data_IF_603165983183
#
_entry.id   IF_603165983183
#
_cell.length_a   1.000
_cell.length_b   1.000
_cell.length_c   1.000
_cell.angle_alpha   90.00
_cell.angle_beta   90.00
_cell.angle_gamma   90.00
#
_symmetry.space_group_name_H-M   'P 1'
#
loop_
_entity.id
_entity.type
_entity.pdbx_description
1 polymer ?
#
# COMPACT_ATOMS: atom_id res chain seq x y z
N UNK A 1 -9.29 14.31 6.03
CA UNK A 1 -8.74 13.02 5.91
C UNK A 1 -9.80 11.71 6.41
N UNK A 2 -11.11 12.59 6.39
CA UNK A 2 -12.34 11.45 6.55
C UNK A 2 -13.03 10.97 5.66
N UNK A 3 -13.30 11.63 4.18
CA UNK A 3 -13.60 11.48 2.43
C UNK A 3 -12.97 9.85 2.41
N UNK A 4 -11.72 9.82 2.40
CA UNK A 4 -11.29 8.11 2.42
C UNK A 4 -11.46 7.05 3.34
N UNK A 5 -11.42 7.34 4.47
CA UNK A 5 -12.23 6.41 5.29
C UNK A 5 -13.72 5.77 5.35
N UNK A 6 -14.36 7.23 5.14
CA UNK A 6 -15.67 7.16 4.67
C UNK A 6 -16.17 6.38 3.21
N UNK A 7 -15.15 6.16 2.36
CA UNK A 7 -15.54 5.80 1.38
C UNK A 7 -15.22 4.15 1.22
N UNK A 8 -13.92 3.45 2.20
CA UNK A 8 -13.69 2.25 2.61
C UNK A 8 -15.04 1.31 3.34
N UNK A 9 -15.64 2.28 4.61
CA UNK A 9 -16.99 1.91 5.21
C UNK A 9 -18.11 1.77 4.70
N UNK A 10 -18.22 2.70 3.59
CA UNK A 10 -19.38 2.65 2.41
C UNK A 10 -19.35 1.54 1.48
N UNK A 11 -18.11 1.14 0.97
CA UNK A 11 -17.86 0.61 0.40
C UNK A 11 -18.27 -0.80 0.66
N UNK A 12 -17.52 -1.09 1.73
CA UNK A 12 -17.84 -2.36 2.69
C UNK A 12 -19.29 -2.80 3.15
N UNK A 13 -20.04 -1.51 3.54
CA UNK A 13 -21.44 -1.95 4.29
C UNK A 13 -22.43 -2.10 3.17
N UNK A 14 -21.83 -1.25 1.89
CA UNK A 14 -22.76 -1.48 0.76
C UNK A 14 -22.47 -3.11 -0.15
N UNK A 15 -21.34 -3.78 0.10
CA UNK A 15 -20.64 -4.85 -0.32
C UNK A 15 -21.74 -6.08 0.89
N UNK A 16 -21.83 -5.81 2.28
CA UNK A 16 -22.38 -6.33 3.06
C UNK A 16 -23.68 -6.03 3.04
N UNK A 17 -24.35 -5.57 2.80
CA UNK A 17 -25.81 -5.40 2.60
C UNK A 17 -26.64 -5.79 1.51
N UNK A 18 -25.27 -6.06 0.72
CA UNK A 18 -25.77 -6.50 -0.85
C UNK A 18 -26.14 -5.25 -1.76
N UNK A 19 -26.30 -3.66 -1.59
CA UNK A 19 -26.46 -2.55 -2.33
C UNK A 19 -25.65 -2.51 -3.14
N UNK A 20 -24.16 -2.67 -3.09
CA UNK A 20 -23.17 -2.58 -4.27
C UNK A 20 -22.93 -4.58 -4.65
N UNK A 21 -23.12 -5.00 -5.46
CA UNK A 21 -22.56 -6.32 -6.07
C UNK A 21 -21.61 -5.63 -7.54
N UNK A 22 -20.56 -5.75 -7.28
CA UNK A 22 -18.75 -5.30 -8.08
C UNK A 22 -19.90 -6.23 -9.72
N UNK A 23 -20.11 -5.48 -10.47
CA UNK A 23 -20.07 -5.61 -12.22
C UNK A 23 -18.47 -5.91 -13.04
N UNK A 24 -18.57 -6.64 -13.87
CA UNK A 24 -17.65 -7.23 -14.60
C UNK A 24 -16.15 -6.35 -14.76
N UNK A 25 -16.42 -5.17 -15.32
CA UNK A 25 -15.72 -3.93 -15.35
C UNK A 25 -14.89 -3.39 -14.32
N UNK A 26 -15.74 -3.13 -12.89
CA UNK A 26 -15.23 -2.98 -11.50
C UNK A 26 -14.33 -4.69 -10.89
N UNK A 27 -15.07 -5.77 -11.44
CA UNK A 27 -13.56 -6.59 -11.00
C UNK A 27 -12.86 -6.90 -11.51
N UNK A 28 -12.56 -6.57 -13.08
CA UNK A 28 -11.67 -6.41 -13.59
C UNK A 28 -10.66 -5.39 -13.30
N UNK A 29 -11.31 -4.34 -12.76
CA UNK A 29 -9.95 -3.21 -12.47
C UNK A 29 -9.78 -3.47 -11.27
N UNK A 30 -10.59 -4.46 -10.04
CA UNK A 30 -10.06 -5.16 -8.79
C UNK A 30 -9.09 -5.84 -9.33
N UNK A 31 -9.14 -6.76 -10.12
CA UNK A 31 -7.96 -8.01 -10.62
C UNK A 31 -6.91 -7.21 -11.14
N UNK A 32 -6.89 -5.71 -11.70
CA UNK A 32 -5.62 -5.73 -12.55
C UNK A 32 -5.00 -5.14 -11.25
N UNK A 33 -5.90 -4.05 -10.63
CA UNK A 33 -4.93 -3.75 -9.19
C UNK A 33 -3.85 -4.48 -7.84
N UNK A 34 -4.83 -5.46 -7.97
CA UNK A 34 -4.21 -6.99 -7.00
C UNK A 34 -3.33 -7.30 -7.65
N UNK A 35 -3.55 -7.91 -8.92
CA UNK A 35 -2.60 -8.37 -9.85
C UNK A 35 -0.84 -7.74 -9.90
N UNK A 36 -1.26 -6.84 -10.62
CA UNK A 36 0.14 -5.63 -10.50
C UNK A 36 0.76 -5.35 -8.95
N UNK A 37 -0.12 -5.03 -7.80
CA UNK A 37 0.54 -5.22 -6.71
C UNK A 37 1.38 -6.20 -6.40
N UNK A 38 0.62 -7.29 -6.53
CA UNK A 38 1.73 -8.90 -6.13
C UNK A 38 2.59 -9.08 -7.14
N UNK A 39 2.86 -8.04 -7.88
CA UNK A 39 3.50 -8.47 -8.77
C UNK A 39 5.00 -6.76 -8.71
N UNK A 40 4.86 -6.35 -7.37
CA UNK A 40 5.57 -5.10 -7.49
C UNK A 40 6.61 -5.74 -6.36
N UNK A 41 7.91 -6.28 -6.29
CA UNK A 41 8.94 -6.58 -6.56
C UNK A 41 9.24 -5.19 -5.37
N UNK A 42 10.08 -5.67 -4.02
CA UNK A 42 10.58 -4.29 -3.18
C UNK A 42 11.91 -4.29 -3.22
N UNK A 43 12.29 -2.14 -3.76
CA UNK A 43 13.43 -2.14 -3.74
C UNK A 43 14.25 -2.17 -2.42
N UNK A 44 15.54 -2.70 -3.05
CA UNK A 44 16.71 -1.65 -1.95
C UNK A 44 17.29 -0.63 -2.07
N UNK A 45 17.55 0.10 -0.90
CA UNK A 45 18.34 1.38 -1.45
C UNK A 45 20.11 1.03 -1.94
N UNK A 46 21.14 1.98 -2.91
CA UNK A 46 22.14 1.17 -3.11
C UNK A 46 22.81 0.74 -2.21
N UNK A 47 23.81 -0.40 -2.51
CA UNK A 47 24.27 -1.06 -1.52
C UNK A 47 23.12 -1.42 -0.68
N UNK A 48 22.40 -1.50 0.11
CA UNK A 48 21.54 -2.42 1.14
C UNK A 48 21.39 -3.43 0.70
N UNK A 49 22.19 -4.76 1.98
CA UNK A 49 22.11 -5.95 1.12
C UNK A 49 21.08 -6.77 1.25
N UNK A 50 20.51 -7.77 0.67
CA UNK A 50 19.07 -8.01 1.15
C UNK A 50 19.15 -8.94 2.17
N UNK A 51 17.82 -8.50 2.60
CA UNK A 51 17.67 -9.36 4.01
C UNK A 51 17.04 -10.78 3.82
N UNK A 52 17.40 -11.70 4.43
CA UNK A 52 16.51 -13.19 4.59
C UNK A 52 15.74 -13.42 5.26
N UNK A 53 14.78 -12.49 6.41
CA UNK A 53 13.66 -12.56 6.64
C UNK A 53 12.77 -11.86 5.41
N UNK A 54 11.19 -12.62 5.22
CA UNK A 54 10.48 -12.23 4.24
C UNK A 54 10.08 -10.79 4.69
N UNK A 55 10.11 -10.20 5.76
CA UNK A 55 9.39 -9.32 6.18
C UNK A 55 9.91 -8.04 5.33
N UNK A 56 11.04 -8.15 5.09
CA UNK A 56 12.39 -7.34 4.83
C UNK A 56 13.39 -5.98 5.66
N UNK A 57 13.94 -5.18 4.94
CA UNK A 57 13.99 -4.29 5.77
C UNK A 57 12.68 -3.22 5.86
N UNK A 58 12.94 -2.26 7.29
CA UNK A 58 11.58 -1.07 7.18
C UNK A 58 11.52 -0.50 5.93
N UNK A 59 12.91 0.12 5.59
CA UNK A 59 12.92 1.22 4.59
C UNK A 59 12.74 0.51 3.29
N UNK A 60 12.47 -1.39 3.43
CA UNK A 60 12.20 -1.67 2.14
C UNK A 60 11.00 -1.48 1.58
N UNK A 61 10.08 -1.69 2.89
CA UNK A 61 8.47 -2.31 3.04
C UNK A 61 8.06 -0.34 2.38
N UNK A 62 8.44 0.62 3.02
CA UNK A 62 8.58 1.89 2.79
C UNK A 62 8.76 2.25 1.40
N UNK A 63 9.95 1.59 0.77
CA UNK A 63 10.03 1.91 -0.33
C UNK A 63 8.89 1.18 -1.67
N UNK A 64 7.99 -0.15 -1.30
CA UNK A 64 7.67 -0.72 -1.63
C UNK A 64 6.20 -0.08 -1.49
N UNK A 65 6.03 0.43 -0.38
CA UNK A 65 4.77 1.46 -0.62
C UNK A 65 4.41 2.36 -1.19
N UNK A 66 5.88 3.36 -1.89
CA UNK A 66 5.68 4.16 -2.31
C UNK A 66 5.25 3.34 -3.67
N UNK A 67 5.77 2.65 -4.22
CA UNK A 67 6.04 2.05 -5.62
C UNK A 67 4.27 1.65 -5.69
N UNK A 68 3.68 0.89 -4.87
CA UNK A 68 2.15 0.57 -4.61
C UNK A 68 1.32 1.84 -4.60
N UNK A 69 1.64 3.13 -4.06
CA UNK A 69 1.11 4.26 -4.28
C UNK A 69 0.72 4.79 -5.44
N UNK A 70 1.63 4.81 -6.21
CA UNK A 70 2.14 5.34 -7.69
C UNK A 70 1.57 4.44 -8.50
N UNK A 71 1.69 2.91 -8.81
CA UNK A 71 0.88 2.10 -9.60
C UNK A 71 -0.47 2.27 -8.89
N UNK A 72 -1.57 2.26 -7.79
CA UNK A 72 -2.88 2.01 -7.37
C UNK A 72 -3.21 3.41 -7.99
N UNK A 73 -2.87 4.64 -8.01
CA UNK A 73 -3.31 6.07 -8.75
C UNK A 73 -3.10 6.03 -10.03
N UNK A 74 -2.33 4.88 -10.79
CA UNK A 74 -1.94 4.81 -12.34
C UNK A 74 -3.04 4.35 -12.64
N UNK A 75 -3.25 2.75 -11.91
CA UNK A 75 -4.41 1.56 -12.15
C UNK A 75 -5.89 2.86 -11.95
N UNK A 76 -5.94 3.21 -10.95
CA UNK A 76 -7.12 4.05 -11.29
C UNK A 76 -7.27 5.39 -12.02
N UNK A 77 -6.20 6.04 -12.31
CA UNK A 77 -6.51 7.30 -13.58
C UNK A 77 -6.67 6.17 -14.60
N UNK A 78 -6.46 5.04 -15.34
CA UNK A 78 -6.95 3.96 -16.24
C UNK A 78 -8.46 3.37 -16.43
N UNK A 79 -9.12 4.09 -15.16
CA UNK A 79 -10.22 3.46 -15.13
C UNK A 79 -11.62 4.13 -14.68
N UNK A 80 -10.68 5.88 -14.28
CA UNK A 80 -11.30 6.44 -13.91
C UNK A 80 -12.36 7.44 -14.70
N UNK A 81 -12.04 7.26 -15.98
CA UNK A 81 -13.03 7.88 -16.98
C UNK A 81 -13.98 6.74 -17.64
N UNK A 82 -13.77 5.09 -17.24
CA UNK A 82 -15.21 4.55 -17.33
C UNK A 82 -15.72 4.68 -16.06
N UNK A 83 -15.33 4.37 -14.90
CA UNK A 83 -15.94 4.23 -13.46
C UNK A 83 -15.83 5.16 -12.43
N UNK A 84 -16.16 6.72 -13.04
CA UNK A 84 -15.78 7.34 -12.16
C UNK A 84 -16.64 7.76 -10.59
N UNK A 85 -17.34 7.09 -10.76
CA UNK A 85 -18.53 6.64 -8.99
C UNK A 85 -18.24 5.30 -8.38
N UNK A 86 -18.04 4.66 -8.89
CA UNK A 86 -18.04 3.07 -8.60
C UNK A 86 -17.07 3.09 -7.25
N UNK A 87 -17.83 2.08 -6.55
CA UNK A 87 -17.22 1.47 -4.73
C UNK A 87 -15.82 1.10 -5.72
N UNK A 88 -15.37 0.79 -6.85
CA UNK A 88 -14.06 0.12 -6.96
C UNK A 88 -13.07 1.37 -6.99
N UNK A 89 -13.31 2.00 -7.72
CA UNK A 89 -12.70 3.06 -8.28
C UNK A 89 -12.13 3.66 -6.59
N UNK A 90 -13.47 3.99 -5.31
CA UNK A 90 -13.28 4.70 -4.33
C UNK A 90 -11.98 3.79 -3.52
N UNK A 91 -12.14 2.71 -3.55
CA UNK A 91 -11.20 1.83 -2.65
C UNK A 91 -9.92 1.60 -3.35
N UNK A 92 -9.54 1.69 -4.67
CA UNK A 92 -8.40 1.84 -5.05
C UNK A 92 -7.56 3.02 -4.95
N UNK A 93 -8.65 4.20 -5.19
CA UNK A 93 -7.90 5.50 -4.58
C UNK A 93 -7.62 5.68 -3.06
N UNK A 94 -8.67 5.37 -2.17
CA UNK A 94 -8.45 5.00 -0.93
C UNK A 94 -7.31 4.55 -0.17
N UNK A 95 -7.07 3.70 -1.39
CA UNK A 95 -5.55 2.41 -0.83
C UNK A 95 -4.10 3.46 -1.59
N UNK A 96 -4.51 4.03 -2.72
CA UNK A 96 -3.27 4.87 -3.69
C UNK A 96 -3.25 6.15 -2.29
N UNK A 97 -3.98 6.99 -1.76
CA UNK A 97 -3.62 8.08 -0.77
C UNK A 97 -3.17 7.39 0.53
N UNK A 98 -4.11 6.30 0.91
CA UNK A 98 -3.08 5.49 2.67
C UNK A 98 -1.69 5.21 2.24
N UNK A 99 -1.44 4.97 0.99
CA UNK A 99 0.32 4.22 0.76
C UNK A 99 0.80 5.44 0.59
N UNK A 100 0.64 6.23 -0.52
CA UNK A 100 1.56 7.94 -0.28
C UNK A 100 1.73 8.86 0.86
N UNK A 101 0.88 8.07 2.11
CA UNK A 101 1.21 8.93 3.59
C UNK A 101 2.82 8.39 3.67
N UNK A 102 3.61 7.84 3.18
CA UNK A 102 4.47 7.37 3.44
C UNK A 102 5.83 7.99 2.52
N UNK A 103 5.57 9.06 1.51
CA UNK A 103 6.46 9.24 1.03
C UNK A 103 7.43 10.26 1.61
N UNK A 104 7.14 11.32 2.35
CA UNK A 104 7.51 12.16 3.01
C UNK A 104 8.85 11.24 3.84
N UNK A 105 8.37 9.72 4.43
CA UNK A 105 9.38 8.77 4.56
C UNK A 105 10.44 8.71 3.81
N UNK A 106 9.79 7.95 2.81
CA UNK A 106 10.67 7.18 1.48
C UNK A 106 11.92 8.22 1.23
N UNK A 107 11.17 9.78 1.17
CA UNK A 107 12.24 11.17 0.54
C UNK A 107 13.71 10.94 1.84
N UNK A 108 13.14 11.25 3.03
CA UNK A 108 13.93 11.35 4.43
C UNK A 108 14.85 10.04 4.22
N UNK A 109 14.50 8.49 4.12
CA UNK A 109 14.98 7.60 4.26
C UNK A 109 16.19 8.04 2.82
N UNK A 110 15.78 7.68 1.62
CA UNK A 110 16.75 8.24 0.41
C UNK A 110 17.63 9.00 0.79
N UNK A 111 17.83 10.08 1.22
CA UNK A 111 18.65 11.09 1.40
C UNK A 111 19.48 11.15 2.95
N UNK A 112 18.89 10.60 4.07
CA UNK A 112 19.74 9.73 5.02
C UNK A 112 20.80 8.70 4.53
N UNK A 113 20.25 7.86 3.35
CA UNK A 113 21.02 7.32 3.20
C UNK A 113 22.23 7.60 2.14
N UNK A 114 21.86 8.40 1.41
CA UNK A 114 23.11 9.07 0.43
C UNK A 114 23.56 9.81 1.46
N UNK A 115 23.34 10.76 2.43
CA UNK A 115 24.09 11.65 3.49
C UNK A 115 24.85 10.58 3.69
N UNK A 116 24.53 9.67 4.79
CA UNK A 116 25.01 9.19 6.03
C UNK A 116 25.34 7.58 5.86
N UNK A 117 25.36 6.48 4.76
CA UNK A 117 25.26 5.50 4.39
C UNK A 117 26.29 5.16 5.59
N UNK A 118 25.61 3.37 6.52
CA UNK A 118 26.26 2.82 7.15
C UNK A 118 27.56 2.38 6.41
N UNK A 119 28.74 2.46 7.85
CA UNK A 119 30.46 2.34 7.07
C UNK A 119 30.20 1.25 6.23
N UNK A 120 29.37 -0.32 7.38
CA UNK A 120 29.76 -1.63 6.60
C UNK A 120 28.47 -2.04 6.37
N UNK A 121 27.90 -2.37 4.98
CA UNK A 121 26.95 -3.11 4.43
C UNK A 121 26.67 -4.35 4.79
N UNK A 122 26.30 -4.57 6.33
CA UNK A 122 25.88 -5.85 7.20
C UNK A 122 24.78 -5.91 7.77
N UNK A 123 23.93 -6.61 7.52
CA UNK A 123 22.89 -6.53 8.34
C UNK A 123 22.43 -6.15 9.60
N UNK A 124 23.73 -5.98 10.39
CA UNK A 124 23.77 -5.46 11.99
C UNK A 124 23.62 -3.79 11.51
N UNK A 125 24.71 -3.15 10.96
CA UNK A 125 24.63 -2.01 11.02
C UNK A 125 23.93 -1.33 10.36
N UNK A 126 22.64 -1.93 9.23
CA UNK A 126 21.86 -1.46 8.57
C UNK A 126 20.26 -1.43 9.31
N UNK A 127 20.20 -2.39 10.50
CA UNK A 127 19.19 -2.40 11.64
C UNK A 127 19.98 -1.11 12.41
N UNK A 128 20.60 -0.56 12.48
CA UNK A 128 21.22 -0.08 13.75
C UNK A 128 20.85 1.76 13.26
N UNK A 129 21.15 1.66 11.68
CA UNK A 129 20.78 3.02 10.78
C UNK A 129 19.77 2.88 11.08
N UNK A 130 18.44 2.00 10.69
CA UNK A 130 17.19 1.95 10.62
C UNK A 130 16.39 2.16 11.81
N UNK A 131 17.21 1.66 13.13
CA UNK A 131 17.05 2.34 14.42
C UNK A 131 17.04 3.54 14.66
N UNK A 132 18.09 4.23 14.19
CA UNK A 132 18.56 6.01 14.13
C UNK A 132 17.75 7.09 13.31
N UNK A 133 17.30 6.41 12.09
CA UNK A 133 16.65 6.85 11.23
C UNK A 133 15.04 6.73 10.92
N UNK A 134 14.60 5.70 11.79
CA UNK A 134 13.25 5.63 11.97
C UNK A 134 13.06 5.37 13.78
N UNK A 135 12.68 6.22 14.38
CA UNK A 135 12.44 6.45 15.44
C UNK A 135 10.98 5.85 15.80
N UNK A 136 10.75 5.25 17.02
CA UNK A 136 9.60 4.48 17.68
C UNK A 136 8.42 5.06 16.90
N UNK A 137 7.89 6.36 17.12
CA UNK A 137 6.76 7.04 16.73
C UNK A 137 6.04 6.77 14.87
N UNK A 138 7.40 6.85 14.18
CA UNK A 138 7.61 6.93 12.57
C UNK A 138 7.27 5.10 12.35
N UNK A 139 7.83 4.38 13.76
CA UNK A 139 7.66 2.82 13.00
C UNK A 139 5.97 2.84 13.35
N UNK A 140 5.20 3.27 14.51
CA UNK A 140 4.37 2.97 14.94
C UNK A 140 3.23 3.56 13.61
N UNK A 141 3.37 4.83 12.95
CA UNK A 141 3.02 4.99 12.30
C UNK A 141 2.83 4.44 10.68
N UNK A 142 3.65 4.14 10.65
CA UNK A 142 4.19 2.54 9.47
C UNK A 142 3.17 1.50 9.32
N UNK A 143 3.43 1.27 10.89
CA UNK A 143 2.03 0.25 11.00
C UNK A 143 0.65 0.43 11.03
N UNK A 144 0.36 2.01 11.18
CA UNK A 144 -1.01 2.24 11.20
C UNK A 144 -1.43 2.32 9.92
N UNK A 145 -0.77 2.72 8.94
CA UNK A 145 -0.88 2.65 7.46
C UNK A 145 -1.22 1.38 6.73
N UNK A 146 -0.39 0.39 7.45
CA UNK A 146 -0.05 -0.91 6.87
C UNK A 146 -1.31 -1.34 7.14
N UNK A 147 -1.51 -1.17 8.22
CA UNK A 147 -3.20 -1.97 8.97
C UNK A 147 -4.04 -1.64 8.27
N UNK A 148 -4.10 -0.26 7.67
CA UNK A 148 -5.51 0.60 6.95
C UNK A 148 -5.33 -0.02 5.43
N UNK A 149 -3.97 -0.25 5.01
CA UNK A 149 -3.75 -0.79 3.99
C UNK A 149 -4.21 -2.29 3.46
N UNK A 150 -4.22 -3.52 4.35
CA UNK A 150 -4.27 -4.56 4.76
C UNK A 150 -6.13 -4.39 5.17
N UNK A 151 -6.61 -3.48 5.79
CA UNK A 151 -8.20 -3.25 5.36
C UNK A 151 -9.06 -3.27 3.82
N UNK A 152 -8.50 -2.07 3.86
CA UNK A 152 -8.67 -1.76 2.21
C UNK A 152 -8.80 -2.71 1.32
N UNK A 153 -7.76 -3.21 1.11
CA UNK A 153 -6.70 -4.30 0.37
C UNK A 153 -8.20 -5.76 0.17
N UNK A 154 -8.39 -6.04 1.77
CA UNK A 154 -9.61 -6.82 1.87
C UNK A 154 -10.93 -6.74 1.44
N UNK A 155 -11.61 -5.69 1.54
CA UNK A 155 -12.62 -5.26 0.75
C UNK A 155 -12.92 -5.51 -0.36
N UNK A 156 -11.53 -4.77 -1.27
CA UNK A 156 -11.37 -5.28 -2.99
C UNK A 156 -11.04 -6.62 -3.31
N UNK A 157 -10.34 -7.51 -2.20
CA UNK A 157 -10.59 -9.17 -2.34
C UNK A 157 -11.66 -9.80 -2.27
N UNK A 158 -12.71 -9.12 -1.25
CA UNK A 158 -14.27 -9.68 -1.34
C UNK A 158 -14.91 -9.51 -2.47
N UNK A 159 -14.87 -8.16 -2.73
CA UNK A 159 -15.96 -7.67 -3.95
C UNK A 159 -15.24 -8.07 -5.56
N UNK A 160 -14.05 -8.70 -5.33
CA UNK A 160 -13.32 -9.04 -6.75
C UNK A 160 -13.69 -10.97 -6.33
N UNK A 161 -13.64 -11.31 -5.56
CA UNK A 161 -13.69 -12.97 -5.15
C UNK A 161 -15.44 -13.66 -4.68
N UNK A 162 -16.01 -12.36 -4.55
CA UNK A 162 -17.47 -12.57 -3.59
C UNK A 162 -17.24 -12.90 -2.42
N UNK A 163 -16.17 -13.09 -1.92
CA UNK A 163 -15.96 -14.52 -0.77
C UNK A 163 -17.30 -13.75 1.02
N UNK A 164 -17.56 -12.09 0.16
CA UNK A 164 -18.22 -11.74 1.65
C UNK A 164 -19.74 -12.39 1.50
N UNK A 165 -19.68 -13.26 0.84
CA UNK A 165 -21.24 -13.88 0.94
C UNK A 165 -20.94 -15.54 0.91
N UNK A 166 -19.90 -15.94 1.23
CA UNK A 166 -20.06 -17.90 1.46
C UNK A 166 -20.71 -18.40 2.36
N UNK A 167 -21.77 -18.18 2.31
CA UNK A 167 -22.55 -19.62 3.13
C UNK A 167 -23.25 -20.17 2.17
#
# INVERSE_FOLDING_TARGET
MTHAVDAVDAAAIALGERTWIPHDEERALGQAFLGHRDAVEPRLLPGMPPHSDPQGWVTQHVLWLEDVSALAAGVRDQWYGYLPTSHMTALVSAYAEQAAAVLPLADHLRERWHAEPPELLTEEQVTWWEEWHLPPAQRQQLDAVTHRLVVIGSVVVAAVTGAWHND
#
